data_IF_254415279886
#
_entry.id   IF_254415279886
#
_cell.length_a   1.000
_cell.length_b   1.000
_cell.length_c   1.000
_cell.angle_alpha   90.00
_cell.angle_beta   90.00
_cell.angle_gamma   90.00
#
_symmetry.space_group_name_H-M   'P 1'
#
loop_
_entity.id
_entity.type
_entity.pdbx_description
1 polymer ?
#
# COMPACT_ATOMS: atom_id res chain seq x y z
N UNK A 1 -14.22 -20.14 12.72
CA UNK A 1 -13.19 -20.15 11.71
C UNK A 1 -11.99 -20.11 12.46
N UNK A 2 -10.65 -20.52 12.28
CA UNK A 2 -9.67 -19.97 13.29
C UNK A 2 -9.33 -19.39 12.60
N UNK A 3 -8.61 -18.58 12.20
CA UNK A 3 -8.11 -17.26 11.04
C UNK A 3 -6.13 -17.59 11.64
N UNK A 4 -5.65 -18.24 10.80
CA UNK A 4 -4.65 -18.51 10.72
C UNK A 4 -3.68 -17.26 11.03
N UNK A 5 -3.73 -16.94 12.08
CA UNK A 5 -2.50 -15.40 12.44
C UNK A 5 -1.23 -15.86 12.15
N UNK A 6 -0.39 -17.08 11.73
CA UNK A 6 0.42 -17.57 11.09
C UNK A 6 1.02 -16.49 9.67
N UNK A 7 0.28 -16.49 9.13
CA UNK A 7 0.14 -15.68 7.66
C UNK A 7 0.04 -14.08 7.65
N UNK A 8 -0.24 -13.64 9.19
CA UNK A 8 -0.11 -12.22 9.60
C UNK A 8 1.66 -11.59 8.56
N UNK A 9 1.92 -10.34 8.09
CA UNK A 9 2.96 -9.47 7.59
C UNK A 9 3.37 -8.71 9.00
N UNK A 10 4.83 -8.42 9.14
CA UNK A 10 4.99 -8.22 10.69
C UNK A 10 4.35 -6.31 10.33
N UNK A 11 4.53 -5.81 9.39
CA UNK A 11 4.27 -4.60 9.40
C UNK A 11 2.07 -4.03 9.75
N UNK A 12 1.81 -5.32 9.71
CA UNK A 12 0.16 -5.42 10.25
C UNK A 12 0.12 -5.81 11.59
N UNK A 13 1.01 -5.86 12.39
CA UNK A 13 1.28 -6.18 13.84
C UNK A 13 -0.19 -5.80 14.94
N UNK A 14 -0.55 -4.48 14.28
CA UNK A 14 -1.18 -3.61 14.91
C UNK A 14 -2.95 -4.36 14.94
N UNK A 15 -3.26 -4.56 13.38
CA UNK A 15 -4.59 -4.93 12.55
C UNK A 15 -4.78 -6.64 13.05
N UNK A 16 -5.85 -7.07 12.88
CA UNK A 16 -6.65 -8.27 12.87
C UNK A 16 -7.03 -9.04 11.64
N UNK A 17 -5.90 -8.56 10.33
CA UNK A 17 -5.62 -8.78 9.12
C UNK A 17 -4.85 -9.63 8.69
N UNK A 18 -4.80 -10.92 8.20
CA UNK A 18 -3.48 -11.34 7.47
C UNK A 18 -3.52 -11.37 5.82
N UNK A 19 -2.40 -11.41 5.50
CA UNK A 19 -2.57 -11.53 3.88
C UNK A 19 -3.67 -11.49 2.90
N UNK A 20 -4.20 -12.78 3.08
CA UNK A 20 -5.20 -12.64 2.31
C UNK A 20 -6.53 -11.92 2.40
N UNK A 21 -6.73 -11.74 3.87
CA UNK A 21 -7.53 -10.48 4.03
C UNK A 21 -7.00 -8.88 3.62
N UNK A 22 -6.13 -8.91 3.88
CA UNK A 22 -5.52 -7.58 3.26
C UNK A 22 -5.58 -7.45 1.69
N UNK A 23 -5.43 -8.29 0.88
CA UNK A 23 -5.47 -8.69 -0.25
C UNK A 23 -7.20 -8.51 -1.16
N UNK A 24 -8.06 -8.68 0.25
CA UNK A 24 -9.48 -8.66 0.20
C UNK A 24 -9.71 -7.16 0.08
N UNK A 25 -9.22 -6.88 1.13
CA UNK A 25 -9.71 -5.19 1.23
C UNK A 25 -9.07 -4.12 0.13
N UNK A 26 -7.48 -4.69 -0.47
CA UNK A 26 -7.64 -3.56 -1.18
C UNK A 26 -8.09 -4.21 -2.60
N UNK A 27 -8.19 -5.20 -3.08
CA UNK A 27 -9.61 -5.18 -4.25
C UNK A 27 -11.40 -5.12 -3.71
N UNK A 28 -11.56 -4.41 -3.06
CA UNK A 28 -12.61 -4.53 -2.39
C UNK A 28 -13.23 -3.70 -2.91
N UNK A 29 -14.61 -3.01 -2.78
CA UNK A 29 -15.56 -1.53 -3.82
C UNK A 29 -15.57 -0.70 -2.67
N UNK A 30 -14.92 -0.89 -1.31
CA UNK A 30 -14.57 0.07 -0.61
C UNK A 30 -13.24 1.09 -0.63
N UNK A 31 -13.21 2.02 -1.58
CA UNK A 31 -12.14 2.75 -2.02
C UNK A 31 -11.63 3.41 -0.85
N UNK A 32 -11.71 3.88 0.13
CA UNK A 32 -11.05 4.15 1.67
C UNK A 32 -10.78 3.72 2.34
N UNK A 33 -11.07 2.34 2.84
CA UNK A 33 -10.77 1.26 3.34
C UNK A 33 -9.54 1.13 2.43
N UNK A 34 -9.57 0.77 1.53
CA UNK A 34 -8.58 0.39 0.22
C UNK A 34 -7.75 1.50 0.48
N UNK A 35 -8.04 2.31 0.46
CA UNK A 35 -6.64 3.61 0.55
C UNK A 35 -5.85 3.67 2.22
N UNK A 36 -6.75 3.48 3.08
CA UNK A 36 -6.42 3.34 4.43
C UNK A 36 -5.61 2.71 4.78
N UNK A 37 -5.52 1.17 4.17
CA UNK A 37 -4.56 0.02 3.62
C UNK A 37 -3.59 0.04 3.10
N UNK A 38 -3.38 0.64 1.80
CA UNK A 38 -2.32 1.29 0.84
C UNK A 38 -1.29 1.92 1.45
N UNK A 39 -2.19 3.31 2.07
CA UNK A 39 -1.07 4.07 2.62
C UNK A 39 -0.43 3.45 3.74
N UNK A 40 -0.77 2.84 4.56
CA UNK A 40 -0.41 1.89 5.29
C UNK A 40 0.81 1.07 5.33
N UNK A 41 0.46 0.59 4.14
CA UNK A 41 1.65 -0.55 3.69
C UNK A 41 2.93 0.43 3.06
N UNK A 42 2.23 1.49 2.47
CA UNK A 42 3.50 2.58 2.03
C UNK A 42 4.65 3.04 3.09
N UNK A 43 3.80 3.40 4.40
CA UNK A 43 4.23 3.67 5.23
C UNK A 43 5.25 2.52 6.14
N UNK A 44 5.00 1.27 6.30
CA UNK A 44 5.33 0.52 7.14
C UNK A 44 5.88 -0.96 6.71
N UNK A 45 5.45 -1.45 5.59
CA UNK A 45 5.84 -2.06 4.74
C UNK A 45 7.53 -1.80 4.40
N UNK A 46 8.07 -3.28 4.67
CA UNK A 46 9.47 -2.87 3.68
C UNK A 46 9.43 -3.07 2.38
N UNK A 47 10.44 -2.34 1.52
CA UNK A 47 10.11 -1.77 0.16
C UNK A 47 9.74 -3.14 -0.98
N UNK A 48 10.39 -4.06 -0.72
CA UNK A 48 10.04 -5.48 -1.29
C UNK A 48 8.63 -5.88 -1.39
N UNK A 49 8.36 -5.96 0.22
CA UNK A 49 6.83 -6.13 -0.24
C UNK A 49 5.31 -5.38 -0.25
N UNK A 50 6.20 -4.13 -0.43
CA UNK A 50 4.90 -3.34 -1.11
C UNK A 50 4.06 -3.95 -2.73
N UNK A 51 4.87 -4.47 -3.45
CA UNK A 51 4.66 -4.76 -4.36
C UNK A 51 3.68 -6.35 -4.61
N UNK A 52 3.86 -6.82 -3.16
CA UNK A 52 2.88 -8.25 -2.96
C UNK A 52 1.34 -7.72 -2.75
N UNK A 53 1.44 -5.99 -2.80
CA UNK A 53 -0.19 -5.72 -2.86
C UNK A 53 -0.49 -4.90 -3.81
N UNK A 54 0.19 -3.83 -4.13
CA UNK A 54 0.22 -2.75 -4.42
C UNK A 54 1.10 -2.37 -6.21
N UNK A 55 0.51 -2.26 -7.18
CA UNK A 55 1.12 -1.89 -8.48
C UNK A 55 1.84 -0.39 -8.43
N UNK A 56 2.53 -0.11 -9.25
CA UNK A 56 2.87 1.06 -9.84
C UNK A 56 1.71 1.99 -10.31
N UNK A 57 0.87 1.19 -10.86
CA UNK A 57 -0.19 2.42 -11.64
C UNK A 57 -1.78 2.22 -10.48
N UNK A 58 -2.11 1.36 -9.75
CA UNK A 58 -2.59 1.50 -8.43
C UNK A 58 -2.21 3.28 -7.74
N UNK A 59 -0.43 3.17 -7.77
CA UNK A 59 -0.17 4.17 -7.34
C UNK A 59 -0.32 5.56 -7.23
N UNK A 60 -0.14 5.43 -9.35
CA UNK A 60 -0.38 6.83 -9.84
C UNK A 60 -1.38 7.24 -10.21
N UNK A 61 -2.71 6.58 -10.15
CA UNK A 61 -3.82 6.78 -10.23
C UNK A 61 -4.56 7.21 -8.80
N UNK A 62 -3.72 6.84 -7.62
CA UNK A 62 -4.28 7.21 -6.30
C UNK A 62 -3.48 8.60 -5.91
N UNK A 63 -2.26 8.74 -6.78
CA UNK A 63 -1.51 9.48 -5.64
C UNK A 63 -1.83 10.48 -4.95
N UNK A 64 -2.37 11.26 -5.43
CA UNK A 64 -3.18 12.60 -4.79
C UNK A 64 -3.84 12.23 -3.27
N UNK A 65 -4.17 11.12 -3.41
CA UNK A 65 -5.23 10.84 -1.75
C UNK A 65 -4.21 9.89 -1.17
N UNK A 66 -2.93 9.05 -1.50
CA UNK A 66 -2.00 8.50 -0.93
C UNK A 66 -1.02 9.64 0.07
N UNK A 67 -0.45 10.35 -1.20
CA UNK A 67 0.90 11.37 -0.36
C UNK A 67 0.24 12.12 0.76
N UNK A 68 -1.08 12.26 0.82
CA UNK A 68 -1.51 12.96 2.14
C UNK A 68 -1.46 12.49 3.31
N UNK A 69 -1.21 11.07 3.11
CA UNK A 69 -1.71 10.51 4.14
C UNK A 69 -0.34 9.39 4.69
N UNK A 70 1.38 9.40 3.86
CA UNK A 70 2.50 9.24 4.00
C UNK A 70 3.16 9.58 4.96
N UNK A 71 2.93 10.49 5.95
CA UNK A 71 3.75 11.07 6.68
C UNK A 71 5.04 11.29 6.56
N UNK A 72 6.10 10.63 7.37
CA UNK A 72 7.57 10.55 6.95
C UNK A 72 8.42 10.08 5.78
N UNK A 73 7.12 8.86 5.52
CA UNK A 73 8.02 8.03 4.01
C UNK A 73 7.13 8.95 2.64
N UNK A 74 6.75 10.41 2.98
CA UNK A 74 6.10 11.08 1.62
C UNK A 74 7.45 11.40 0.66
N UNK A 75 8.42 11.95 1.50
CA UNK A 75 9.74 12.07 0.66
C UNK A 75 9.99 11.05 0.12
N UNK A 76 9.76 9.82 0.12
CA UNK A 76 10.53 8.82 -0.74
C UNK A 76 10.36 8.27 -1.18
N UNK A 77 8.69 8.19 -0.98
CA UNK A 77 7.77 7.90 -2.07
C UNK A 77 7.63 8.96 -3.46
N UNK A 78 7.65 10.40 -2.95
CA UNK A 78 7.45 11.21 -3.93
C UNK A 78 8.94 10.99 -4.80
N UNK A 79 10.04 10.99 -4.62
CA UNK A 79 11.25 10.57 -5.43
C UNK A 79 11.05 9.49 -6.44
N UNK A 80 10.13 8.50 -5.95
CA UNK A 80 9.85 7.22 -6.81
C UNK A 80 8.46 7.52 -7.86
N UNK A 81 7.76 8.12 -7.58
CA UNK A 81 6.78 8.21 -8.22
C UNK A 81 7.05 9.65 -9.13
N UNK A 82 7.96 10.81 -8.68
CA UNK A 82 8.17 11.70 -10.15
C UNK A 82 9.59 11.11 -11.02
N UNK A 83 9.86 9.85 -10.72
CA UNK A 83 11.19 9.64 -11.04
C UNK A 83 10.72 8.67 -11.53
N UNK A 84 9.83 7.99 -11.98
CA UNK A 84 8.93 6.60 -12.81
C UNK A 84 7.76 7.97 -13.95
N UNK A 85 7.44 9.00 -13.28
CA UNK A 85 6.76 9.90 -14.13
C UNK A 85 7.80 10.53 -15.17
N UNK A 86 9.05 10.43 -14.74
CA UNK A 86 10.09 11.17 -15.74
C UNK A 86 10.86 10.01 -16.54
N UNK A 87 10.80 9.23 -16.34
CA UNK A 87 10.94 7.65 -17.42
C UNK A 87 9.59 7.58 -18.22
N UNK A 88 8.29 7.90 -17.92
CA UNK A 88 7.62 7.37 -18.48
C UNK A 88 7.06 5.95 -18.75
N UNK A 89 7.48 5.62 -17.18
CA UNK A 89 6.83 4.36 -16.46
C UNK A 89 5.55 4.06 -16.13
N UNK A 90 4.80 5.22 -15.60
CA UNK A 90 3.45 5.56 -14.98
C UNK A 90 3.00 6.85 -15.63
N UNK A 91 2.05 6.84 -15.77
CA UNK A 91 1.04 8.29 -17.01
C UNK A 91 0.17 9.00 -15.82
#
# INVERSE_FOLDING_TARGET
MSRNMTDRPDFLWDEPLNRGDLKKVLAGEDEEESLYYAAKILREARFEEVWEYLSPAFLASHWERLRARLGRKKGFWEFLYSTWRAHGLIH
#
